data_IF_860125043983
#
_entry.id   IF_860125043983
#
_cell.length_a   1.000
_cell.length_b   1.000
_cell.length_c   1.000
_cell.angle_alpha   90.00
_cell.angle_beta   90.00
_cell.angle_gamma   90.00
#
_symmetry.space_group_name_H-M   'P 1'
#
loop_
_entity.id
_entity.type
_entity.pdbx_description
1 polymer ?
#
# COMPACT_ATOMS: atom_id res chain seq x y z
N UNK A 1 -23.52 63.81 50.67
CA UNK A 1 -24.10 62.16 50.63
C UNK A 1 -23.05 61.46 49.34
N UNK A 2 -22.79 60.07 49.98
CA UNK A 2 -21.52 59.21 49.55
C UNK A 2 -22.54 58.79 47.74
N UNK A 3 -21.54 58.75 46.96
CA UNK A 3 -21.72 57.74 45.97
C UNK A 3 -19.93 57.34 45.31
N UNK A 4 -19.75 56.18 46.00
CA UNK A 4 -18.51 55.25 46.54
C UNK A 4 -18.24 54.79 44.38
N UNK A 5 -17.47 55.14 43.83
CA UNK A 5 -17.23 54.92 42.68
C UNK A 5 -16.42 53.07 43.20
N UNK A 6 -17.20 51.89 42.20
CA UNK A 6 -16.85 50.79 42.75
C UNK A 6 -16.39 50.30 41.00
N UNK A 7 -15.10 50.47 40.55
CA UNK A 7 -14.92 49.71 38.88
C UNK A 7 -14.10 48.61 39.79
N UNK A 8 -15.18 47.38 39.60
CA UNK A 8 -14.64 46.01 39.53
C UNK A 8 -13.77 45.54 38.14
N UNK A 9 -12.10 45.53 38.52
CA UNK A 9 -11.80 44.93 37.43
C UNK A 9 -11.64 43.21 37.07
N UNK A 10 -12.46 42.90 36.41
CA UNK A 10 -12.29 41.01 36.04
C UNK A 10 -11.29 40.59 35.25
N UNK A 11 -10.15 40.15 36.40
CA UNK A 11 -8.97 39.53 35.92
C UNK A 11 -9.33 38.19 34.96
N UNK A 12 -9.62 38.42 33.82
CA UNK A 12 -9.84 36.67 33.05
C UNK A 12 -8.09 36.30 32.75
N UNK A 13 -8.60 35.30 33.40
CA UNK A 13 -7.50 34.27 33.85
C UNK A 13 -7.76 33.36 32.41
N UNK A 14 -7.16 33.43 31.14
CA UNK A 14 -6.92 32.44 30.21
C UNK A 14 -6.54 31.25 30.48
N UNK A 15 -7.12 29.89 30.80
CA UNK A 15 -6.28 29.15 30.64
C UNK A 15 -6.69 28.19 28.97
N UNK A 16 -4.77 28.29 29.20
CA UNK A 16 -4.50 28.00 27.43
C UNK A 16 -4.62 26.11 28.09
N UNK A 17 -5.61 25.89 27.46
CA UNK A 17 -5.54 24.10 27.21
C UNK A 17 -4.44 23.52 26.62
N UNK A 18 -3.60 22.60 26.96
CA UNK A 18 -2.32 21.73 26.08
C UNK A 18 -3.91 21.46 25.03
N UNK A 19 -3.02 21.98 23.91
CA UNK A 19 -3.18 21.15 22.86
C UNK A 19 -2.91 19.68 22.60
N UNK A 20 -3.14 18.39 23.25
CA UNK A 20 -2.60 17.80 22.79
C UNK A 20 -2.66 17.08 21.43
N UNK A 21 -1.38 17.49 20.44
CA UNK A 21 -1.80 17.11 19.36
C UNK A 21 -1.66 15.04 19.25
N UNK A 22 -2.79 14.91 18.72
CA UNK A 22 -3.00 13.49 18.50
C UNK A 22 -1.29 13.49 17.76
N UNK A 23 -0.34 12.85 18.13
CA UNK A 23 0.45 11.76 17.59
C UNK A 23 -0.23 11.25 16.50
N UNK A 24 -0.25 11.04 15.35
CA UNK A 24 -0.86 10.40 13.98
C UNK A 24 -0.06 8.99 14.22
N UNK A 25 -1.23 8.14 14.45
CA UNK A 25 -0.22 6.55 15.04
C UNK A 25 0.27 6.24 13.44
N UNK A 26 1.39 6.02 13.49
CA UNK A 26 2.54 5.31 12.25
C UNK A 26 1.50 4.17 12.61
N UNK A 27 1.10 3.63 11.61
CA UNK A 27 0.49 2.18 11.95
C UNK A 27 1.67 1.42 11.85
N UNK A 28 1.78 0.12 12.79
CA UNK A 28 2.73 -0.93 12.36
C UNK A 28 2.96 -1.84 11.34
N UNK A 29 4.25 -1.92 10.86
CA UNK A 29 3.60 -3.32 9.92
C UNK A 29 3.66 -4.56 10.94
N UNK A 30 2.81 -5.03 10.25
CA UNK A 30 2.38 -6.39 10.98
C UNK A 30 3.22 -7.48 10.33
N UNK A 31 3.19 -8.27 11.20
CA UNK A 31 3.69 -9.68 10.83
C UNK A 31 3.35 -10.70 9.45
N UNK A 32 2.34 -9.97 9.22
CA UNK A 32 2.24 -10.92 7.71
C UNK A 32 2.24 -10.08 6.53
N UNK A 33 2.36 -8.49 6.81
CA UNK A 33 2.79 -8.24 5.32
C UNK A 33 3.94 -8.51 4.78
N UNK A 34 3.73 -8.09 3.32
CA UNK A 34 5.09 -8.59 2.40
C UNK A 34 5.59 -7.43 2.56
N UNK A 35 7.17 -7.37 2.54
CA UNK A 35 7.81 -6.18 3.02
C UNK A 35 9.14 -6.45 1.66
N UNK A 36 9.94 -5.21 1.31
CA UNK A 36 10.93 -4.95 1.09
C UNK A 36 11.97 -4.01 1.20
N UNK A 37 12.86 -4.04 1.06
CA UNK A 37 14.08 -3.73 1.80
C UNK A 37 14.01 -3.75 2.90
N UNK A 38 15.38 -3.26 3.65
CA UNK A 38 15.73 -3.31 5.35
C UNK A 38 14.87 -3.29 6.04
N UNK A 39 14.36 -4.29 7.36
CA UNK A 39 13.58 -4.42 8.29
C UNK A 39 14.06 -2.94 9.38
N UNK A 40 15.56 -2.15 9.49
CA UNK A 40 15.73 -0.90 10.17
C UNK A 40 16.06 0.40 9.26
N UNK A 41 15.35 0.21 8.17
CA UNK A 41 15.10 1.73 7.49
C UNK A 41 14.36 2.59 8.27
N UNK A 42 14.91 3.59 8.19
CA UNK A 42 13.98 5.17 8.55
C UNK A 42 12.82 5.32 8.32
N UNK A 43 12.32 5.41 7.17
CA UNK A 43 11.45 4.94 6.44
C UNK A 43 10.44 4.35 5.82
N UNK A 44 9.57 4.00 6.35
CA UNK A 44 8.16 3.33 6.29
C UNK A 44 7.48 3.73 4.72
N UNK A 45 7.37 2.91 3.63
CA UNK A 45 6.32 2.98 2.38
C UNK A 45 5.36 1.92 2.54
N UNK A 46 4.04 2.32 3.13
CA UNK A 46 2.95 1.14 2.66
C UNK A 46 2.42 1.96 1.34
N UNK A 47 2.18 0.70 0.52
CA UNK A 47 1.03 0.68 -0.77
C UNK A 47 0.28 -0.37 -0.26
N UNK A 48 -1.36 0.34 -0.99
CA UNK A 48 -2.29 -0.53 -0.76
C UNK A 48 -2.48 -0.19 -2.50
N UNK A 49 -2.69 -1.60 -2.70
CA UNK A 49 -2.61 -2.14 -4.04
C UNK A 49 -3.63 -3.20 -4.21
N UNK A 50 -3.97 -3.50 -5.81
CA UNK A 50 -4.97 -4.35 -6.09
C UNK A 50 -4.07 -5.06 -7.66
N UNK A 51 -4.43 -6.45 -8.11
CA UNK A 51 -3.41 -6.52 -8.81
C UNK A 51 -4.34 -6.46 -10.54
N UNK A 52 -5.62 -6.14 -10.12
CA UNK A 52 -5.92 -5.21 -11.03
C UNK A 52 -6.22 -4.53 -11.52
N UNK A 53 -5.91 -3.06 -10.74
CA UNK A 53 -6.17 -1.97 -10.79
C UNK A 53 -4.68 -1.49 -12.03
N UNK A 54 -5.05 -0.59 -12.78
CA UNK A 54 -3.99 -0.24 -13.81
C UNK A 54 -3.09 0.49 -13.37
N UNK A 55 -3.68 2.22 -12.27
CA UNK A 55 -2.64 2.60 -11.95
C UNK A 55 -1.76 2.21 -10.86
N UNK A 56 -2.22 0.74 -10.39
CA UNK A 56 -0.92 0.23 -9.41
C UNK A 56 -0.03 -0.52 -10.45
N UNK A 57 -0.83 -1.09 -11.54
CA UNK A 57 0.59 -1.62 -12.45
C UNK A 57 1.30 -0.66 -12.78
N UNK A 58 0.99 0.48 -13.32
CA UNK A 58 1.71 1.40 -14.05
C UNK A 58 2.85 2.34 -12.82
N UNK A 59 2.53 2.56 -11.71
CA UNK A 59 2.89 3.01 -10.90
C UNK A 59 4.12 1.95 -10.38
N UNK A 60 4.05 0.59 -9.96
CA UNK A 60 4.34 -0.49 -10.04
C UNK A 60 5.54 -0.96 -11.47
N UNK A 61 5.33 -0.60 -12.61
CA UNK A 61 6.33 -0.84 -13.32
C UNK A 61 7.01 -0.16 -14.30
N UNK A 62 6.48 1.38 -13.71
CA UNK A 62 7.00 2.92 -14.28
C UNK A 62 7.74 3.57 -13.38
N UNK A 63 6.90 3.44 -12.01
CA UNK A 63 7.57 4.63 -10.90
C UNK A 63 9.00 3.68 -10.05
N UNK A 64 8.36 2.62 -9.77
CA UNK A 64 8.71 1.55 -8.37
C UNK A 64 10.00 1.17 -8.43
N UNK A 65 10.72 1.35 -9.83
CA UNK A 65 11.92 0.49 -10.07
C UNK A 65 12.95 1.51 -9.59
N UNK A 66 12.52 3.23 -10.02
CA UNK A 66 13.29 4.20 -9.94
C UNK A 66 13.23 4.63 -8.07
N UNK A 67 12.43 4.22 -7.52
CA UNK A 67 11.83 4.27 -6.00
C UNK A 67 12.88 3.37 -5.54
N UNK A 68 12.77 2.60 -5.85
CA UNK A 68 13.74 0.88 -5.25
C UNK A 68 15.16 1.21 -5.56
N UNK A 69 15.46 1.57 -6.96
CA UNK A 69 17.37 1.84 -6.59
C UNK A 69 17.65 3.27 -5.93
N UNK A 70 16.73 4.13 -5.94
CA UNK A 70 17.14 5.30 -5.20
C UNK A 70 17.14 5.08 -3.41
N UNK A 71 16.17 4.57 -2.58
CA UNK A 71 16.03 4.39 -1.69
C UNK A 71 15.89 2.61 -0.95
N UNK A 72 14.97 1.99 -1.14
CA UNK A 72 15.07 1.16 -0.80
C UNK A 72 15.90 -0.20 -1.19
N UNK A 73 16.98 -0.53 -2.26
CA UNK A 73 18.16 -0.57 -2.42
C UNK A 73 19.07 -0.17 -1.05
N UNK A 74 19.11 1.23 -0.92
CA UNK A 74 20.03 1.79 -0.56
C UNK A 74 19.81 2.19 1.28
N UNK A 75 18.49 0.76 2.02
CA UNK A 75 18.49 0.69 2.58
C UNK A 75 17.72 1.72 3.49
N UNK A 76 17.47 3.00 3.09
CA UNK A 76 16.53 3.83 3.31
C UNK A 76 15.11 4.18 3.31
N UNK A 77 14.38 3.40 2.95
CA UNK A 77 13.16 2.46 2.81
C UNK A 77 12.91 1.28 2.97
N UNK A 78 11.85 1.28 4.01
CA UNK A 78 10.89 -0.42 3.60
C UNK A 78 9.82 0.05 3.10
N UNK A 79 9.67 -0.77 2.08
CA UNK A 79 8.39 -0.74 1.53
C UNK A 79 7.24 -2.28 1.87
N UNK A 80 5.96 -1.82 2.21
CA UNK A 80 5.12 -2.83 2.80
C UNK A 80 3.83 -2.37 1.65
N UNK A 81 3.61 -3.89 1.35
CA UNK A 81 2.46 -4.10 0.26
C UNK A 81 1.36 -4.84 1.07
N UNK A 82 0.10 -4.48 0.62
CA UNK A 82 -1.33 -4.55 1.50
C UNK A 82 -2.21 -4.53 0.33
N UNK A 83 -3.50 -5.29 0.65
CA UNK A 83 -4.40 -5.74 -0.51
C UNK A 83 -5.60 -5.10 -0.36
N UNK A 84 -6.25 -4.71 -1.49
CA UNK A 84 -7.26 -3.94 -1.94
C UNK A 84 -8.15 -4.61 -2.93
N UNK A 85 -8.29 -5.76 -2.76
CA UNK A 85 -8.76 -6.33 -4.54
C UNK A 85 -9.98 -4.94 -4.76
N UNK A 86 -10.09 -4.41 -6.01
CA UNK A 86 -11.01 -4.08 -6.93
C UNK A 86 -10.87 -4.87 -8.17
N UNK A 87 -12.46 -4.50 -9.06
CA UNK A 87 -12.74 -4.90 -10.50
C UNK A 87 -12.52 -5.13 -11.37
N UNK A 88 -11.96 -6.07 -11.80
CA UNK A 88 -13.02 -7.71 -11.38
C UNK A 88 -12.37 -8.46 -10.23
N UNK A 89 -12.81 -8.40 -9.20
CA UNK A 89 -12.54 -8.63 -7.97
C UNK A 89 -12.27 -9.65 -7.48
N UNK A 90 -12.54 -11.27 -8.54
CA UNK A 90 -12.53 -12.27 -8.57
C UNK A 90 -10.78 -13.03 -9.04
N UNK A 91 -10.47 -11.85 -9.79
CA UNK A 91 -9.01 -11.85 -10.77
C UNK A 91 -8.31 -11.13 -9.53
N UNK A 92 -8.79 -10.36 -9.19
CA UNK A 92 -7.73 -9.58 -8.05
C UNK A 92 -6.93 -10.22 -6.45
N UNK A 93 -8.64 -10.55 -6.17
CA UNK A 93 -7.85 -12.12 -5.20
C UNK A 93 -7.06 -12.54 -5.44
N UNK A 94 -7.46 -13.76 -6.92
CA UNK A 94 -6.90 -14.92 -7.44
C UNK A 94 -5.15 -13.94 -7.41
N UNK A 95 -5.26 -13.02 -7.83
CA UNK A 95 -3.65 -12.44 -8.13
C UNK A 95 -2.85 -12.19 -6.93
N UNK A 96 -3.73 -11.62 -6.15
CA UNK A 96 -3.02 -11.79 -4.35
C UNK A 96 -3.25 -12.69 -4.03
N UNK A 97 -3.51 -14.23 -3.95
CA UNK A 97 -3.29 -15.42 -3.81
C UNK A 97 -2.46 -15.87 -3.94
N UNK A 98 -1.72 -15.96 -5.29
CA UNK A 98 -0.53 -16.14 -6.08
C UNK A 98 0.59 -15.38 -6.13
N UNK A 99 0.66 -14.16 -5.32
CA UNK A 99 1.51 -13.37 -4.83
C UNK A 99 2.04 -13.91 -3.90
N UNK A 100 0.91 -14.00 -2.73
CA UNK A 100 1.25 -14.66 -1.17
C UNK A 100 1.38 -16.10 -1.21
N UNK A 101 1.23 -17.05 -2.50
CA UNK A 101 1.67 -18.35 -2.77
C UNK A 101 3.34 -18.58 -2.62
N UNK A 102 3.70 -17.82 -3.28
CA UNK A 102 5.43 -17.93 -3.49
C UNK A 102 5.75 -17.34 -2.12
N UNK A 103 7.28 -17.54 -1.91
CA UNK A 103 7.90 -17.69 -0.45
C UNK A 103 8.29 -15.88 -0.51
N UNK A 104 8.57 -15.25 0.67
CA UNK A 104 8.20 -14.13 0.62
C UNK A 104 9.04 -12.76 0.29
N UNK A 105 10.25 -13.54 0.18
CA UNK A 105 11.67 -13.00 -0.90
C UNK A 105 11.26 -13.03 -2.08
N UNK A 106 10.18 -13.60 -2.58
CA UNK A 106 9.77 -13.90 -4.47
C UNK A 106 8.37 -13.51 -4.28
N UNK A 107 7.51 -12.28 -3.46
CA UNK A 107 6.59 -11.73 -3.41
C UNK A 107 6.28 -10.53 -4.28
N UNK A 108 7.75 -10.15 -4.34
CA UNK A 108 7.45 -8.19 -5.48
C UNK A 108 7.96 -9.25 -6.65
N UNK A 109 8.48 -10.08 -6.75
CA UNK A 109 8.67 -10.60 -8.57
C UNK A 109 7.36 -11.12 -8.97
N UNK A 110 6.69 -12.43 -8.55
CA UNK A 110 5.98 -12.47 -8.59
C UNK A 110 4.21 -11.30 -9.27
N UNK A 111 4.62 -10.37 -8.17
CA UNK A 111 3.60 -9.06 -8.08
C UNK A 111 4.26 -7.98 -9.49
N UNK A 112 5.55 -8.05 -9.97
CA UNK A 112 5.66 -7.20 -11.18
C UNK A 112 5.66 -8.30 -12.27
N UNK A 113 5.37 -9.22 -12.09
CA UNK A 113 4.88 -10.48 -13.25
C UNK A 113 3.42 -10.27 -13.63
N UNK A 114 3.15 -10.27 -12.25
CA UNK A 114 1.51 -10.02 -12.45
C UNK A 114 1.18 -8.85 -13.23
N UNK A 115 1.43 -7.37 -12.68
CA UNK A 115 1.50 -5.98 -13.24
C UNK A 115 1.62 -5.95 -14.64
N UNK A 116 3.22 -6.36 -15.06
CA UNK A 116 3.89 -6.59 -16.73
C UNK A 116 2.10 -7.20 -17.23
N UNK A 117 1.71 -8.41 -17.01
CA UNK A 117 1.03 -8.95 -17.77
C UNK A 117 -0.69 -8.37 -17.42
N UNK A 118 -1.01 -7.93 -16.42
CA UNK A 118 -1.86 -7.60 -16.31
C UNK A 118 -3.21 -6.96 -17.38
N UNK A 119 -2.61 -5.77 -18.30
CA UNK A 119 -2.94 -5.18 -20.02
C UNK A 119 -3.65 -6.56 -20.82
N UNK A 120 -3.60 -7.85 -20.35
CA UNK A 120 -4.11 -8.89 -20.75
C UNK A 120 -5.68 -9.07 -20.68
N UNK A 121 -5.50 -8.83 -19.13
CA UNK A 121 -7.10 -8.67 -18.48
C UNK A 121 -8.01 -8.08 -19.41
N UNK A 122 -7.72 -7.07 -20.15
CA UNK A 122 -8.53 -5.90 -20.08
C UNK A 122 -8.35 -5.97 -22.19
N UNK A 123 -8.13 -7.17 -22.63
CA UNK A 123 -7.79 -7.19 -24.22
C UNK A 123 -9.31 -6.92 -24.98
N UNK A 124 -10.41 -7.25 -24.46
CA UNK A 124 -11.39 -7.41 -24.68
C UNK A 124 -12.47 -6.43 -24.00
N UNK A 125 -13.65 -5.65 -24.60
CA UNK A 125 -14.94 -5.62 -23.32
C UNK A 125 -15.63 -6.54 -22.54
N UNK A 126 -15.69 -6.58 -21.48
CA UNK A 126 -16.56 -7.48 -20.45
C UNK A 126 -15.55 -8.18 -19.68
N UNK A 127 -15.64 -9.14 -18.86
CA UNK A 127 -14.99 -9.69 -18.02
C UNK A 127 -14.15 -10.46 -18.80
N UNK A 128 -12.27 -10.55 -18.20
CA UNK A 128 -11.73 -11.42 -18.57
C UNK A 128 -12.07 -12.96 -19.12
N UNK A 129 -11.81 -13.59 -20.05
CA UNK A 129 -11.32 -15.03 -20.07
C UNK A 129 -11.01 -16.12 -19.67
N UNK A 130 -11.54 -17.06 -18.67
CA UNK A 130 -10.73 -17.72 -18.10
C UNK A 130 -9.35 -17.81 -18.31
N UNK A 131 -8.90 -18.30 -19.19
CA UNK A 131 -7.75 -19.12 -19.83
C UNK A 131 -6.89 -17.90 -19.47
N UNK A 132 -7.58 -17.04 -19.91
CA UNK A 132 -6.38 -15.37 -19.59
C UNK A 132 -6.28 -15.81 -18.19
N UNK A 133 -6.73 -15.46 -17.37
CA UNK A 133 -6.50 -15.65 -15.96
C UNK A 133 -6.08 -15.89 -15.52
N UNK A 134 -5.66 -18.00 -15.90
CA UNK A 134 -5.27 -19.13 -15.57
C UNK A 134 -3.97 -18.68 -16.17
N UNK A 135 -3.68 -18.11 -17.20
CA UNK A 135 -2.39 -18.14 -17.96
C UNK A 135 -1.31 -16.82 -16.74
N UNK A 136 -2.13 -15.56 -16.76
CA UNK A 136 -2.07 -14.55 -16.13
C UNK A 136 -1.36 -15.27 -14.54
N UNK A 137 -1.80 -15.94 -14.09
CA UNK A 137 -1.61 -16.64 -12.87
C UNK A 137 -0.66 -16.99 -12.60
N UNK A 138 -0.38 -18.60 -13.75
CA UNK A 138 0.35 -19.27 -13.99
C UNK A 138 1.89 -18.98 -14.47
N UNK A 139 1.75 -17.46 -15.27
CA UNK A 139 3.39 -16.88 -14.89
C UNK A 139 3.56 -16.26 -14.33
N UNK A 140 2.78 -15.76 -13.14
CA UNK A 140 3.07 -14.91 -11.56
C UNK A 140 3.85 -16.50 -10.92
N UNK A 141 3.02 -17.35 -10.36
CA UNK A 141 3.14 -18.47 -9.82
C UNK A 141 4.62 -18.89 -10.73
N UNK A 142 5.34 -19.07 -11.69
CA UNK A 142 6.39 -19.28 -12.36
C UNK A 142 7.30 -18.72 -11.96
N UNK A 143 7.30 -17.01 -11.91
CA UNK A 143 8.18 -16.20 -11.83
C UNK A 143 8.41 -16.33 -9.84
N UNK A 144 7.50 -16.58 -9.18
CA UNK A 144 7.76 -17.08 -8.15
C UNK A 144 8.84 -18.46 -7.49
N UNK A 145 9.14 -19.22 -8.64
CA UNK A 145 9.29 -20.43 -8.53
C UNK A 145 8.05 -21.69 -7.95
N UNK A 146 7.49 -21.06 -8.84
CA UNK A 146 6.19 -22.70 -8.14
C UNK A 146 6.51 -23.93 -9.45
N UNK A 147 5.91 -24.30 -8.91
CA UNK A 147 5.37 -25.77 -10.08
C UNK A 147 4.00 -25.50 -10.00
N UNK A 148 3.72 -26.04 -10.94
CA UNK A 148 1.84 -26.57 -11.23
C UNK A 148 0.94 -27.04 -10.40
N UNK A 149 2.00 -28.04 -9.62
CA UNK A 149 0.70 -28.75 -8.35
C UNK A 149 0.58 -27.69 -7.18
N UNK A 150 1.97 -26.28 -6.81
CA UNK A 150 1.90 -25.81 -5.71
C UNK A 150 1.03 -24.84 -6.11
N UNK A 151 1.03 -24.41 -7.39
CA UNK A 151 -0.09 -23.40 -7.95
C UNK A 151 -1.45 -24.09 -7.38
N UNK A 152 -1.87 -24.88 -7.89
CA UNK A 152 -3.10 -25.64 -7.68
C UNK A 152 -3.31 -26.04 -6.25
N UNK A 153 -2.32 -26.19 -5.17
CA UNK A 153 -2.80 -26.36 -4.10
C UNK A 153 -3.28 -25.05 -3.35
N UNK A 154 -2.35 -24.06 -3.77
CA UNK A 154 -2.57 -22.75 -3.37
C UNK A 154 -4.05 -22.40 -3.46
N UNK A 155 -4.69 -22.58 -4.87
CA UNK A 155 -5.88 -22.19 -4.90
C UNK A 155 -7.54 -23.05 -4.81
N UNK A 156 -6.45 -24.15 -4.02
CA UNK A 156 -7.88 -25.50 -2.97
C UNK A 156 -7.64 -25.06 -1.78
N UNK A 157 -6.63 -24.15 -1.31
CA UNK A 157 -6.98 -23.80 0.10
C UNK A 157 -7.89 -22.80 0.03
N UNK A 158 -8.99 -22.62 1.16
CA UNK A 158 -10.12 -22.02 0.93
C UNK A 158 -9.50 -20.71 2.07
N UNK A 159 -8.68 -21.18 2.97
CA UNK A 159 -7.93 -20.25 4.04
C UNK A 159 -7.32 -18.65 3.15
N UNK A 160 -6.73 -19.54 2.50
CA UNK A 160 -5.43 -18.19 1.59
C UNK A 160 -6.33 -17.51 0.93
N UNK A 161 -7.72 -17.25 0.39
CA UNK A 161 -9.21 -16.47 -0.45
C UNK A 161 -9.32 -15.87 1.01
N UNK A 162 -9.75 -16.49 2.34
CA UNK A 162 -10.14 -15.63 3.12
C UNK A 162 -9.77 -14.97 4.32
N UNK A 163 -7.71 -14.84 3.54
CA UNK A 163 -7.28 -14.01 4.45
C UNK A 163 -6.76 -12.92 3.31
N UNK A 164 -7.22 -12.97 2.24
CA UNK A 164 -7.29 -11.40 1.31
C UNK A 164 -8.39 -11.08 1.44
N UNK A 165 -9.31 -11.27 1.61
CA UNK A 165 -10.74 -10.74 1.99
C UNK A 165 -10.61 -10.04 3.49
N UNK A 166 -9.68 -10.71 4.32
CA UNK A 166 -9.70 -10.23 5.91
C UNK A 166 -8.38 -8.98 5.63
N UNK A 167 -7.33 -8.98 4.81
CA UNK A 167 -6.75 -8.07 4.43
C UNK A 167 -7.13 -6.93 3.68
N UNK A 168 -8.23 -7.07 3.09
CA UNK A 168 -9.23 -5.85 2.06
C UNK A 168 -10.35 -5.19 3.32
N UNK A 169 -10.50 -5.76 4.28
CA UNK A 169 -11.23 -5.19 5.17
C UNK A 169 -10.11 -4.73 6.47
N UNK A 170 -8.96 -4.84 6.67
CA UNK A 170 -8.61 -4.50 7.33
C UNK A 170 -7.53 -2.77 6.62
N UNK A 171 -7.87 -3.46 5.34
CA UNK A 171 -7.42 -2.41 4.60
C UNK A 171 -8.46 -0.66 4.97
N UNK A 172 -9.45 -1.46 4.69
CA UNK A 172 -11.27 -0.21 4.59
C UNK A 172 -10.96 0.34 6.01
N UNK A 173 -10.60 -0.45 7.27
CA UNK A 173 -10.38 0.07 8.49
C UNK A 173 -9.01 0.56 8.76
N UNK A 174 -8.26 0.89 8.06
CA UNK A 174 -7.32 1.92 7.54
C UNK A 174 -7.96 2.50 6.93
N UNK A 175 -8.93 3.66 6.95
CA UNK A 175 -9.28 4.06 6.32
C UNK A 175 -9.43 4.14 4.77
N UNK A 176 -8.52 3.28 4.10
CA UNK A 176 -8.37 3.11 2.65
C UNK A 176 -9.16 2.59 1.70
N UNK A 177 -9.82 3.15 1.05
CA UNK A 177 -11.06 2.36 0.00
C UNK A 177 -10.92 2.63 -1.49
N UNK A 178 -9.47 3.19 -2.09
CA UNK A 178 -9.00 3.57 -3.43
C UNK A 178 -7.54 2.85 -3.51
N UNK A 179 -7.39 1.98 -4.97
CA UNK A 179 -6.12 1.98 -4.96
C UNK A 179 -5.20 2.59 -6.19
N UNK A 180 -4.36 2.84 -6.49
CA UNK A 180 -2.72 2.86 -5.58
C UNK A 180 -3.59 3.86 -4.38
N UNK A 181 -3.20 3.62 -2.84
CA UNK A 181 -3.10 4.57 -2.16
C UNK A 181 -1.63 4.44 -1.07
N UNK A 182 -0.94 5.61 -1.06
CA UNK A 182 0.17 5.30 -0.17
C UNK A 182 0.42 5.87 1.65
N UNK A 183 1.14 5.57 2.10
CA UNK A 183 1.22 6.28 3.36
C UNK A 183 2.78 6.07 3.69
N UNK A 184 3.57 7.17 4.22
CA UNK A 184 4.46 7.58 4.57
C UNK A 184 4.87 7.48 5.78
N UNK A 185 5.93 6.38 6.69
CA UNK A 185 5.39 6.85 8.01
C UNK A 185 3.78 6.81 8.88
N UNK A 186 2.86 6.02 8.09
CA UNK A 186 1.88 6.08 8.58
C UNK A 186 0.45 7.31 8.45
N UNK A 187 1.37 8.34 7.58
CA UNK A 187 0.42 9.64 7.22
C UNK A 187 0.42 9.08 5.95
N UNK A 188 -1.01 9.58 5.70
CA UNK A 188 -1.36 9.36 4.14
C UNK A 188 -0.78 10.58 3.29
N UNK A 189 -0.36 9.75 2.46
CA UNK A 189 -0.05 10.61 1.23
C UNK A 189 -1.31 11.33 0.08
N UNK A 190 -1.50 12.20 0.32
CA UNK A 190 -2.69 13.25 -0.60
C UNK A 190 -2.85 12.58 -1.86
N UNK A 191 -3.94 12.03 -2.13
CA UNK A 191 -4.09 11.42 -3.69
C UNK A 191 -3.86 12.24 -4.86
N UNK A 192 -4.19 13.40 -4.55
CA UNK A 192 -3.61 14.55 -5.96
C UNK A 192 -1.86 14.99 -6.38
N UNK A 193 -1.37 14.10 -5.61
CA UNK A 193 0.35 13.85 -5.39
C UNK A 193 0.67 12.85 -6.36
N UNK A 194 -0.21 11.83 -6.02
CA UNK A 194 0.61 10.00 -6.87
C UNK A 194 -0.25 9.53 -7.23
N UNK A 195 -1.68 9.35 -6.90
CA UNK A 195 -2.56 8.45 -7.48
C UNK A 195 -2.21 8.34 -9.01
N UNK A 196 -1.67 9.45 -9.45
CA UNK A 196 -1.07 8.30 -11.06
C UNK A 196 0.35 8.12 -11.03
N UNK A 197 0.68 7.85 -11.89
CA UNK A 197 2.15 7.62 -12.09
C UNK A 197 2.82 9.17 -12.63
N UNK A 198 3.76 8.94 -11.38
CA UNK A 198 4.57 10.94 -11.86
C UNK A 198 6.06 10.19 -11.71
N UNK A 199 6.38 9.26 -11.72
CA UNK A 199 7.91 9.46 -11.60
C UNK A 199 8.13 9.08 -10.00
N UNK A 200 9.35 8.71 -9.88
CA UNK A 200 10.16 9.13 -8.44
C UNK A 200 10.01 10.70 -7.97
N UNK A 201 10.35 11.29 -8.39
CA UNK A 201 10.64 12.50 -8.69
C UNK A 201 9.03 13.50 -7.63
N UNK A 202 7.63 12.78 -7.90
CA UNK A 202 6.90 12.87 -6.80
C UNK A 202 6.86 12.23 -5.00
N UNK A 203 7.66 11.49 -5.03
CA UNK A 203 8.10 10.87 -3.69
C UNK A 203 9.52 11.79 -2.99
N UNK A 204 10.39 11.82 -3.92
CA UNK A 204 11.19 12.97 -3.21
C UNK A 204 10.92 13.98 -2.25
N UNK A 205 10.02 14.76 -2.37
CA UNK A 205 9.61 15.76 -1.22
C UNK A 205 9.03 15.57 0.01
N UNK A 206 8.34 13.97 -0.62
CA UNK A 206 7.94 13.24 1.14
C UNK A 206 9.02 12.57 1.76
N UNK A 207 9.69 11.63 0.73
CA UNK A 207 10.73 10.72 1.82
C UNK A 207 11.60 12.00 1.76
N UNK A 208 12.21 12.45 1.40
CA UNK A 208 13.83 13.49 1.69
C UNK A 208 14.35 14.15 2.68
N UNK A 209 12.71 14.76 3.49
CA UNK A 209 12.71 15.65 4.87
C UNK A 209 12.85 14.34 5.52
N UNK A 210 11.87 13.44 5.29
CA UNK A 210 12.28 12.28 6.76
C UNK A 210 13.86 11.80 6.85
N UNK A 211 14.56 11.58 5.41
CA UNK A 211 15.57 11.11 5.68
C UNK A 211 16.88 12.15 6.29
N UNK A 212 16.50 13.20 6.08
CA UNK A 212 17.22 14.11 6.66
C UNK A 212 17.51 14.73 7.96
N UNK A 213 16.15 13.91 8.82
CA UNK A 213 15.66 14.05 10.41
C UNK A 213 14.75 15.54 10.18
N UNK A 214 14.31 16.09 9.23
CA UNK A 214 13.39 17.10 8.92
C UNK A 214 12.01 17.06 9.55
#
# INVERSE_FOLDING_TARGET
>A
MKRLSRFLLTLLIAIAAPATALAQTVEPVRSDDRTLGAASAPVTLTVYLSTTCSHCADWHTNDFPAIKARWVDAGKVRVVFRDLPTPPQEAAIAGAVMARCAPAEKFHVVLDTLFRGQGRLHSHDGPPAQQTVINWLAAGGAAGGLTRDQMNACFSDEASFVEIENRAEQSNADGVNSTPSFLINGERVPDAAIMMSRGVDAFEPLIQPLLDGR
#
